data_IF_033874631528
#
_entry.id   IF_033874631528
#
_cell.length_a   1.000
_cell.length_b   1.000
_cell.length_c   1.000
_cell.angle_alpha   90.00
_cell.angle_beta   90.00
_cell.angle_gamma   90.00
#
_symmetry.space_group_name_H-M   'P 1'
#
loop_
_entity.id
_entity.type
_entity.pdbx_description
1 polymer ?
#
# COMPACT_ATOMS: atom_id res chain seq x y z
N UNK A 1 46.65 -2.98 -0.74
CA UNK A 1 45.91 -2.03 -1.51
C UNK A 1 44.79 -2.30 -0.64
N UNK A 2 44.10 -1.07 -0.83
CA UNK A 2 42.53 -1.55 -0.13
C UNK A 2 41.50 -1.94 -1.20
N UNK A 3 41.17 -3.14 -0.33
CA UNK A 3 39.95 -3.63 -1.02
C UNK A 3 39.02 -2.96 -1.65
N UNK A 4 38.78 -3.21 -2.91
CA UNK A 4 37.57 -2.79 -3.32
C UNK A 4 36.31 -3.97 -3.97
N UNK A 5 35.40 -3.54 -3.15
CA UNK A 5 33.95 -4.79 -3.03
C UNK A 5 33.04 -3.92 -3.72
N UNK A 6 32.53 -4.87 -5.08
CA UNK A 6 31.60 -4.30 -5.25
C UNK A 6 29.98 -5.14 -4.30
N UNK A 7 29.02 -3.98 -4.05
CA UNK A 7 27.91 -4.57 -4.02
C UNK A 7 26.81 -4.24 -4.56
N UNK A 8 25.67 -5.80 -5.38
CA UNK A 8 24.19 -5.31 -5.67
C UNK A 8 23.10 -5.15 -5.04
N UNK A 9 22.72 -4.52 -4.72
CA UNK A 9 21.36 -4.45 -3.66
C UNK A 9 20.25 -3.57 -4.63
N UNK A 10 18.49 -4.11 -3.83
CA UNK A 10 17.58 -2.97 -4.56
C UNK A 10 17.91 -1.87 -4.26
N UNK A 11 17.37 -1.21 -5.18
CA UNK A 11 17.19 -0.10 -5.22
C UNK A 11 15.47 0.36 -4.98
N UNK A 12 14.96 0.17 -6.22
CA UNK A 12 13.81 0.73 -6.64
C UNK A 12 12.52 -0.42 -7.12
N UNK A 13 11.57 -0.04 -6.34
CA UNK A 13 10.13 -0.63 -7.35
C UNK A 13 9.12 0.31 -7.32
N UNK A 14 8.96 0.39 -8.61
CA UNK A 14 7.98 1.06 -8.87
C UNK A 14 6.53 -0.05 -9.21
N UNK A 15 5.39 0.53 -9.20
CA UNK A 15 3.77 -0.23 -9.47
C UNK A 15 3.55 1.00 -10.21
N UNK A 16 2.51 0.78 -11.06
CA UNK A 16 1.78 1.12 -11.48
C UNK A 16 0.07 1.21 -11.30
N UNK A 17 -0.78 1.52 -11.03
CA UNK A 17 -2.29 1.08 -11.00
C UNK A 17 -2.99 2.84 -11.65
N UNK A 18 -4.00 2.03 -12.27
CA UNK A 18 -4.91 3.53 -12.27
C UNK A 18 -5.65 3.13 -11.16
N UNK A 19 -5.86 4.39 -10.76
CA UNK A 19 -6.20 4.57 -9.68
C UNK A 19 -7.98 4.74 -9.83
N UNK A 20 -8.49 5.08 -10.72
CA UNK A 20 -10.11 4.65 -11.40
C UNK A 20 -10.91 3.43 -10.88
N UNK A 21 -10.18 2.26 -11.95
CA UNK A 21 -10.37 1.01 -12.68
C UNK A 21 -9.55 0.25 -11.05
N UNK A 22 -8.47 0.81 -10.72
CA UNK A 22 -7.91 -0.31 -9.99
C UNK A 22 -6.92 -1.65 -10.51
N UNK A 23 -6.75 -1.11 -11.82
CA UNK A 23 -5.95 -2.52 -13.03
C UNK A 23 -4.67 -1.65 -12.70
N UNK A 24 -3.68 -3.01 -12.77
CA UNK A 24 -2.09 -2.56 -12.93
C UNK A 24 -1.99 -2.34 -14.05
N UNK A 25 -1.09 -1.23 -14.36
CA UNK A 25 -0.87 -0.79 -15.46
C UNK A 25 0.73 -1.23 -16.13
N UNK A 26 1.27 -1.98 -14.77
CA UNK A 26 3.18 -1.82 -15.15
C UNK A 26 3.96 -2.16 -13.97
N UNK A 27 4.65 -2.71 -13.93
CA UNK A 27 5.56 -3.06 -12.48
C UNK A 27 7.36 -3.49 -13.16
N UNK A 28 8.00 -2.63 -12.65
CA UNK A 28 9.30 -3.13 -13.02
C UNK A 28 10.35 -2.59 -11.32
N UNK A 29 11.29 -3.51 -11.66
CA UNK A 29 12.15 -3.02 -10.21
C UNK A 29 13.38 -2.54 -10.83
N UNK A 30 14.79 -2.23 -10.25
CA UNK A 30 15.77 -1.72 -10.17
C UNK A 30 16.72 -2.32 -9.02
N UNK A 31 17.99 -2.62 -9.57
CA UNK A 31 18.81 -2.68 -8.67
C UNK A 31 20.29 -1.61 -8.53
N UNK A 32 20.81 -1.35 -7.89
CA UNK A 32 21.93 -0.12 -7.60
C UNK A 32 23.14 -1.25 -7.19
N UNK A 33 24.32 -1.24 -8.14
CA UNK A 33 25.76 -1.53 -7.94
C UNK A 33 26.57 -0.12 -6.83
N UNK A 34 27.07 -0.77 -5.67
CA UNK A 34 28.02 0.28 -5.10
C UNK A 34 29.39 -0.19 -5.27
N UNK A 35 30.35 0.89 -5.63
CA UNK A 35 31.95 0.19 -4.77
C UNK A 35 32.03 0.34 -3.38
N UNK A 36 32.45 -0.63 -3.00
CA UNK A 36 33.26 -0.11 -1.30
C UNK A 36 34.41 -0.08 -1.32
N UNK A 37 35.19 0.77 -0.38
CA UNK A 37 36.36 0.45 0.11
C UNK A 37 36.38 0.40 1.52
N UNK A 38 36.86 -0.56 1.49
CA UNK A 38 37.36 -1.23 3.00
C UNK A 38 35.92 -1.09 4.05
N UNK A 39 34.51 -1.62 3.10
CA UNK A 39 33.38 -1.69 3.95
C UNK A 39 32.80 -0.38 3.59
N UNK A 40 33.26 0.60 3.58
CA UNK A 40 32.22 2.26 2.79
C UNK A 40 32.31 2.46 1.49
N UNK A 41 30.85 3.04 1.00
CA UNK A 41 30.72 2.94 -0.46
C UNK A 41 31.93 4.29 -0.61
N UNK A 42 31.91 4.43 -1.67
CA UNK A 42 32.75 5.19 -2.34
C UNK A 42 31.93 6.58 -3.34
N UNK A 43 31.98 7.60 -2.73
CA UNK A 43 31.01 8.73 -3.05
C UNK A 43 30.95 8.78 -4.43
N UNK A 44 29.85 8.62 -5.04
CA UNK A 44 29.43 8.77 -6.96
C UNK A 44 30.08 7.45 -7.43
N UNK A 45 30.15 6.59 -6.57
CA UNK A 45 30.49 4.96 -7.46
C UNK A 45 29.34 3.96 -7.14
N UNK A 46 27.89 4.77 -6.98
CA UNK A 46 27.09 4.26 -7.20
C UNK A 46 25.94 4.19 -8.86
N UNK A 47 25.93 3.20 -9.32
CA UNK A 47 25.39 2.87 -10.75
C UNK A 47 23.56 2.30 -10.31
N UNK A 48 22.97 2.72 -10.69
CA UNK A 48 21.73 2.68 -10.75
C UNK A 48 21.42 1.48 -11.97
N UNK A 49 20.81 -0.05 -11.96
CA UNK A 49 20.85 -0.34 -13.31
C UNK A 49 19.67 -0.16 -14.06
N UNK A 50 19.45 -0.44 -15.19
CA UNK A 50 18.33 -0.28 -16.11
C UNK A 50 16.87 -1.25 -15.52
N UNK A 51 15.84 -0.80 -15.25
CA UNK A 51 14.85 -1.04 -14.58
C UNK A 51 14.51 -2.50 -15.64
N UNK A 52 14.09 -3.44 -14.79
CA UNK A 52 13.58 -4.75 -15.50
C UNK A 52 12.35 -4.77 -15.31
N UNK A 53 11.63 -4.96 -16.57
CA UNK A 53 10.48 -5.63 -16.62
C UNK A 53 10.22 -6.92 -15.31
N UNK A 54 9.10 -7.09 -14.80
CA UNK A 54 9.22 -8.33 -14.41
C UNK A 54 8.09 -9.35 -15.05
N UNK A 55 9.12 -10.07 -15.20
CA UNK A 55 8.60 -11.36 -15.60
C UNK A 55 8.42 -12.80 -14.62
N UNK A 56 7.82 -13.97 -15.13
CA UNK A 56 7.20 -14.69 -13.79
C UNK A 56 8.00 -15.45 -12.87
N UNK A 57 9.21 -15.64 -12.99
CA UNK A 57 10.02 -15.64 -12.20
C UNK A 57 10.54 -15.14 -11.40
N UNK A 58 10.56 -13.85 -11.31
CA UNK A 58 10.95 -12.72 -10.28
C UNK A 58 9.56 -12.47 -9.72
N UNK A 59 8.45 -13.69 -9.68
CA UNK A 59 6.92 -13.81 -9.18
C UNK A 59 6.92 -13.96 -7.45
N UNK A 60 7.76 -14.72 -7.22
CA UNK A 60 7.57 -15.60 -5.86
C UNK A 60 8.02 -14.66 -4.56
N UNK A 61 8.94 -13.92 -5.26
CA UNK A 61 9.34 -12.01 -4.03
C UNK A 61 8.02 -11.48 -3.75
N UNK A 62 7.75 -11.44 -5.17
CA UNK A 62 6.20 -10.45 -5.58
C UNK A 62 4.84 -10.86 -5.03
N UNK A 63 4.90 -12.36 -4.80
CA UNK A 63 3.30 -13.04 -4.39
C UNK A 63 3.69 -12.93 -3.05
N UNK A 64 4.50 -12.61 -2.16
CA UNK A 64 4.85 -12.09 -0.27
C UNK A 64 4.64 -11.54 -0.35
N UNK A 65 4.96 -9.71 -1.27
CA UNK A 65 5.21 -8.46 -1.05
C UNK A 65 3.39 -8.26 -1.69
N UNK A 66 2.82 -8.71 -2.40
CA UNK A 66 1.62 -8.23 -3.14
C UNK A 66 0.29 -8.74 -1.99
N UNK A 67 0.68 -10.27 -1.09
CA UNK A 67 -0.04 -10.84 -0.44
C UNK A 67 -0.06 -9.92 1.08
N UNK A 68 1.17 -9.61 1.53
CA UNK A 68 1.10 -8.53 2.79
C UNK A 68 0.34 -7.39 2.37
N UNK A 69 0.47 -6.62 1.03
CA UNK A 69 -0.46 -5.40 0.68
C UNK A 69 -1.52 -5.46 0.65
N UNK A 70 -2.10 -7.08 -0.19
CA UNK A 70 -3.26 -7.16 0.41
C UNK A 70 -4.35 -7.37 0.91
N UNK A 71 -3.70 -8.34 1.95
CA UNK A 71 -3.92 -8.34 3.69
C UNK A 71 -4.04 -7.21 4.19
N UNK A 72 -3.41 -6.07 3.88
CA UNK A 72 -3.22 -4.78 4.48
C UNK A 72 -4.63 -4.04 4.05
N UNK A 73 -5.08 -4.16 2.85
CA UNK A 73 -5.91 -3.55 2.14
C UNK A 73 -7.13 -4.16 2.30
N UNK A 74 -6.93 -5.65 2.83
CA UNK A 74 -8.24 -6.14 2.77
C UNK A 74 -9.10 -6.29 4.28
N UNK A 75 -7.67 -5.64 5.53
CA UNK A 75 -7.92 -5.46 6.61
C UNK A 75 -8.77 -3.88 7.02
N UNK A 76 -8.08 -2.95 6.25
CA UNK A 76 -8.36 -1.81 5.40
C UNK A 76 -10.13 -1.83 5.38
N UNK A 77 -10.92 -2.70 4.09
CA UNK A 77 -11.75 -2.66 4.20
C UNK A 77 -12.75 -3.21 4.85
N UNK A 78 -12.55 -3.97 5.60
CA UNK A 78 -13.36 -4.73 6.93
C UNK A 78 -13.18 -3.61 7.98
N UNK A 79 -12.37 -3.00 7.91
CA UNK A 79 -12.37 -1.95 9.08
C UNK A 79 -13.31 -0.84 8.26
N UNK A 80 -13.47 -0.64 7.24
CA UNK A 80 -14.40 0.76 6.88
C UNK A 80 -15.75 0.37 6.86
N UNK A 81 -15.94 -0.43 6.52
CA UNK A 81 -17.04 -1.67 6.55
C UNK A 81 -18.22 -1.82 7.99
N UNK A 82 -17.08 -2.05 8.69
CA UNK A 82 -17.18 -2.32 10.50
C UNK A 82 -17.83 -0.20 10.58
N UNK A 83 -17.35 0.39 10.11
CA UNK A 83 -17.55 1.95 10.19
C UNK A 83 -18.53 2.06 9.79
N UNK A 84 -18.44 1.97 8.60
CA UNK A 84 -19.92 2.17 7.78
C UNK A 84 -20.86 1.27 8.43
N UNK A 85 -21.30 0.43 9.05
CA UNK A 85 -22.42 -0.09 9.51
C UNK A 85 -22.65 -0.09 10.87
N UNK A 86 -21.84 1.02 11.86
CA UNK A 86 -21.98 1.58 13.09
C UNK A 86 -22.68 2.93 12.77
N UNK A 87 -22.08 3.76 11.64
CA UNK A 87 -22.27 4.89 11.19
C UNK A 87 -24.10 5.03 10.71
N UNK A 88 -24.46 3.61 10.29
CA UNK A 88 -25.60 3.70 9.39
C UNK A 88 -26.86 3.28 10.69
N UNK A 89 -26.01 2.66 11.96
CA UNK A 89 -27.13 2.18 13.14
C UNK A 89 -27.05 3.75 14.02
N UNK A 90 -26.09 4.02 13.94
CA UNK A 90 -26.12 5.36 14.70
C UNK A 90 -27.36 6.53 14.38
N UNK A 91 -27.43 6.76 12.44
CA UNK A 91 -27.99 7.53 11.81
C UNK A 91 -29.64 7.09 12.53
N UNK A 92 -29.58 5.47 12.25
CA UNK A 92 -30.85 5.23 12.18
C UNK A 92 -31.13 5.01 13.70
N UNK A 93 -30.76 5.28 15.06
CA UNK A 93 -31.29 5.35 16.30
C UNK A 93 -31.59 7.24 16.41
N UNK A 94 -30.70 7.78 15.60
CA UNK A 94 -30.88 9.21 15.48
C UNK A 94 -31.94 9.66 15.23
N UNK A 95 -32.55 9.26 13.74
CA UNK A 95 -34.00 9.13 12.97
C UNK A 95 -34.77 8.48 14.19
N UNK A 96 -34.69 7.54 14.58
CA UNK A 96 -35.89 7.07 15.71
C UNK A 96 -36.48 7.76 16.55
N UNK A 97 -35.19 8.70 17.37
CA UNK A 97 -35.82 9.48 18.37
C UNK A 97 -36.60 11.11 18.21
N UNK A 98 -35.84 11.27 16.75
CA UNK A 98 -36.43 12.59 16.34
C UNK A 98 -37.98 11.67 16.01
N UNK A 99 -38.26 11.33 15.23
CA UNK A 99 -39.67 10.57 15.20
C UNK A 99 -40.98 10.19 16.59
N UNK A 100 -40.02 9.90 17.69
CA UNK A 100 -40.68 9.49 18.93
C UNK A 100 -40.94 11.09 19.47
N UNK A 101 -39.83 11.73 19.57
CA UNK A 101 -40.08 13.42 20.04
C UNK A 101 -41.21 14.42 19.19
N UNK A 102 -41.18 14.10 17.64
CA UNK A 102 -41.87 14.83 16.79
C UNK A 102 -43.53 14.13 17.87
N UNK A 103 -43.82 12.72 17.68
CA UNK A 103 -44.55 12.07 17.81
C UNK A 103 -45.60 12.39 19.58
N UNK A 104 -44.76 12.57 20.52
CA UNK A 104 -44.61 13.43 21.38
C UNK A 104 -45.47 14.57 21.72
N UNK A 105 -44.54 15.40 21.01
CA UNK A 105 -44.85 16.80 21.03
C UNK A 105 -46.16 16.94 19.97
N UNK A 106 -46.35 16.63 19.56
CA UNK A 106 -47.81 16.54 18.78
C UNK A 106 -49.02 15.76 19.74
N UNK A 107 -48.77 15.29 20.17
CA UNK A 107 -49.57 14.54 21.83
C UNK A 107 -50.11 15.81 22.46
N UNK A 108 -48.75 16.18 22.83
CA UNK A 108 -48.78 17.46 24.15
C UNK A 108 -49.39 18.43 23.29
N UNK A 109 -50.10 18.84 22.61
CA UNK A 109 -50.64 20.04 21.50
C UNK A 109 -52.01 19.59 21.56
#
# INVERSE_FOLDING_TARGET
MPALEEITGPYEWLVRWDHITGTLQGQHYATATSILRDGVIVPGATSINPPQAITVESATTIAEVSELLNTGALQRIAELEAQLADALAQRDAVVARAEQAETAAQASA
#
